data_IF_774500487939
#
_entry.id   IF_774500487939
#
_cell.length_a   1.000
_cell.length_b   1.000
_cell.length_c   1.000
_cell.angle_alpha   90.00
_cell.angle_beta   90.00
_cell.angle_gamma   90.00
#
_symmetry.space_group_name_H-M   'P 1'
#
loop_
_entity.id
_entity.type
_entity.pdbx_description
1 polymer ?
#
# COMPACT_ATOMS: atom_id res chain seq x y z
N UNK A 1 1.46 -18.27 -10.13
CA UNK A 1 1.45 -17.66 -11.17
C UNK A 1 2.48 -16.26 -11.28
N UNK A 2 3.61 -16.08 -11.62
CA UNK A 2 4.73 -14.76 -11.57
C UNK A 2 3.64 -13.67 -12.34
N UNK A 3 3.50 -12.61 -11.85
CA UNK A 3 3.15 -11.61 -12.21
C UNK A 3 4.65 -10.37 -12.13
N UNK A 4 5.30 -10.89 -12.52
CA UNK A 4 6.48 -10.13 -12.98
C UNK A 4 5.63 -8.35 -13.51
N UNK A 5 5.28 -7.59 -12.93
CA UNK A 5 4.41 -6.48 -12.89
C UNK A 5 5.48 -5.32 -13.08
N UNK A 6 5.59 -5.02 -13.90
CA UNK A 6 6.67 -4.11 -14.74
C UNK A 6 6.19 -2.53 -14.37
N UNK A 7 5.31 -2.81 -12.97
CA UNK A 7 5.44 -1.19 -11.65
C UNK A 7 6.29 -0.52 -11.63
N UNK A 8 7.99 -1.07 -11.66
CA UNK A 8 9.04 -0.12 -10.91
C UNK A 8 9.07 1.00 -12.09
N UNK A 9 8.41 1.80 -12.66
CA UNK A 9 8.82 2.40 -13.64
C UNK A 9 7.71 4.05 -13.73
N UNK A 10 6.73 2.91 -13.27
CA UNK A 10 5.77 4.67 -12.85
C UNK A 10 5.75 5.18 -11.71
N UNK A 11 6.39 5.82 -10.68
CA UNK A 11 6.51 6.34 -9.46
C UNK A 11 5.52 7.81 -9.44
N UNK A 12 4.51 7.11 -8.97
CA UNK A 12 3.46 8.34 -8.30
C UNK A 12 4.44 9.43 -7.76
N UNK A 13 3.87 10.37 -7.57
CA UNK A 13 4.50 12.16 -6.65
C UNK A 13 4.28 11.56 -5.15
N UNK A 14 3.29 11.12 -5.08
CA UNK A 14 3.49 10.32 -3.27
C UNK A 14 3.76 9.20 -2.95
N UNK A 15 4.50 8.40 -3.83
CA UNK A 15 5.32 7.50 -3.81
C UNK A 15 6.15 8.17 -2.65
N UNK A 16 6.52 7.68 -1.23
CA UNK A 16 7.58 8.20 -0.45
C UNK A 16 9.01 7.54 -0.82
N UNK A 17 10.14 8.90 -0.33
CA UNK A 17 10.79 8.75 -0.99
C UNK A 17 11.51 8.14 0.23
N UNK A 18 12.74 7.70 -0.08
CA UNK A 18 13.90 7.61 1.60
C UNK A 18 13.26 6.18 2.04
N UNK A 19 12.35 5.36 1.93
CA UNK A 19 12.32 4.55 2.65
C UNK A 19 12.89 3.22 2.92
N UNK A 20 13.04 2.62 4.06
CA UNK A 20 14.14 1.53 3.91
C UNK A 20 14.10 0.13 3.25
N UNK A 21 14.77 -0.51 2.29
CA UNK A 21 14.12 -1.70 1.68
C UNK A 21 13.12 -2.11 1.84
N UNK A 22 12.28 -2.72 0.85
CA UNK A 22 10.85 -2.82 0.96
C UNK A 22 10.85 -4.30 2.23
N UNK A 23 9.80 -4.28 3.49
CA UNK A 23 10.15 -5.05 4.64
C UNK A 23 8.90 -6.10 3.93
N UNK A 24 9.06 -7.60 2.84
CA UNK A 24 8.14 -8.41 2.54
C UNK A 24 7.17 -8.96 3.69
N UNK A 25 7.54 -8.89 4.96
CA UNK A 25 7.05 -9.12 6.43
C UNK A 25 6.24 -8.39 6.76
N UNK A 26 4.83 -8.77 7.23
CA UNK A 26 4.09 -8.41 7.98
C UNK A 26 4.37 -7.79 9.60
N UNK A 27 4.52 -6.29 9.62
CA UNK A 27 5.18 -6.06 11.47
C UNK A 27 4.01 -6.09 12.08
N UNK A 28 2.75 -5.38 11.75
CA UNK A 28 1.55 -4.68 12.10
C UNK A 28 0.36 -6.21 11.91
N UNK A 29 -0.69 -5.96 12.46
CA UNK A 29 -2.09 -6.44 11.56
C UNK A 29 -2.47 -5.52 10.62
N UNK A 30 -2.63 -4.26 10.75
CA UNK A 30 -2.83 -3.63 9.39
C UNK A 30 -2.04 -4.39 8.34
N UNK A 31 -1.06 -4.55 7.75
CA UNK A 31 0.00 -5.21 7.01
C UNK A 31 -1.00 -6.26 6.61
N UNK A 32 -0.71 -7.02 7.23
CA UNK A 32 -1.76 -8.49 7.17
C UNK A 32 -3.13 -7.75 6.07
N UNK A 33 -4.13 -7.00 6.45
CA UNK A 33 -5.02 -6.20 5.89
C UNK A 33 -4.90 -5.50 4.59
N UNK A 34 -3.86 -4.81 4.62
CA UNK A 34 -3.18 -4.56 3.78
C UNK A 34 -2.89 -5.19 2.40
N UNK A 35 -2.52 -6.67 2.24
CA UNK A 35 -2.07 -7.46 1.50
C UNK A 35 -3.45 -8.34 1.32
N UNK A 36 -4.05 -8.48 2.28
CA UNK A 36 -5.79 -9.27 1.70
C UNK A 36 -6.30 -8.19 1.03
N UNK A 37 -6.09 -7.10 1.02
CA UNK A 37 -6.87 -5.65 -0.04
C UNK A 37 -6.30 -5.73 -1.04
N UNK A 38 -4.73 -5.97 -1.27
CA UNK A 38 -4.09 -6.13 -2.46
C UNK A 38 -4.61 -7.13 -2.91
N UNK A 39 -4.84 -8.47 -2.43
CA UNK A 39 -4.66 -9.58 -3.30
C UNK A 39 -6.43 -9.33 -3.62
N UNK A 40 -7.27 -8.75 -3.17
CA UNK A 40 -8.56 -8.51 -4.03
C UNK A 40 -8.66 -7.96 -5.56
N UNK A 41 -7.35 -7.53 -5.64
CA UNK A 41 -7.18 -7.07 -6.60
C UNK A 41 -7.82 -5.61 -7.61
N UNK A 42 -8.01 -4.77 -6.13
CA UNK A 42 -8.49 -3.32 -6.33
C UNK A 42 -7.50 -2.40 -7.24
N UNK A 43 -7.86 -2.10 -7.86
CA UNK A 43 -6.98 -0.75 -8.17
C UNK A 43 -6.67 0.23 -7.84
N UNK A 44 -7.74 0.91 -6.75
CA UNK A 44 -7.83 2.05 -6.32
C UNK A 44 -8.39 2.15 -4.88
N UNK A 45 -8.14 2.63 -3.58
CA UNK A 45 -8.88 2.52 -3.05
C UNK A 45 -9.34 4.38 -1.83
N UNK A 46 -10.43 4.47 -1.79
CA UNK A 46 -10.69 5.46 -0.98
C UNK A 46 -11.12 5.49 -0.21
N UNK A 47 -9.88 6.68 0.75
CA UNK A 47 -10.14 6.71 2.30
C UNK A 47 -10.22 8.14 2.71
N UNK A 48 -10.85 8.65 3.62
CA UNK A 48 -10.80 9.76 4.52
C UNK A 48 -10.18 9.93 5.35
N UNK A 49 -9.16 10.47 5.82
CA UNK A 49 -8.74 10.71 6.88
C UNK A 49 -8.75 10.08 8.43
N UNK A 50 -8.58 9.35 9.05
CA UNK A 50 -9.09 9.18 10.41
C UNK A 50 -8.05 8.08 11.29
N UNK A 51 -8.03 8.69 12.46
CA UNK A 51 -7.42 8.07 13.73
C UNK A 51 -7.44 6.45 13.96
N UNK A 52 -8.83 6.25 13.91
CA UNK A 52 -9.69 4.66 14.44
C UNK A 52 -8.96 3.39 13.31
N UNK A 53 -8.94 3.82 11.85
CA UNK A 53 -7.92 3.07 11.33
C UNK A 53 -6.36 3.78 10.90
N UNK A 54 -6.01 4.65 11.25
CA UNK A 54 -4.37 5.46 11.04
C UNK A 54 -3.68 3.95 10.70
N UNK A 55 -3.69 2.84 11.42
CA UNK A 55 -2.58 1.58 11.27
C UNK A 55 -2.56 1.28 9.62
N UNK A 56 -4.23 1.28 9.33
CA UNK A 56 -4.05 0.69 7.75
C UNK A 56 -3.90 1.49 7.07
N UNK A 57 -4.22 3.16 7.11
CA UNK A 57 -2.99 3.84 6.27
C UNK A 57 -2.13 3.68 6.14
N UNK A 58 -0.92 3.85 7.57
CA UNK A 58 -0.03 3.78 7.42
C UNK A 58 0.65 2.21 6.67
N UNK A 59 0.09 1.18 6.84
CA UNK A 59 0.35 -0.08 6.14
C UNK A 59 0.11 0.19 4.75
N UNK A 60 -1.35 0.14 3.65
CA UNK A 60 -1.12 0.67 3.32
C UNK A 60 -0.25 2.10 2.17
N UNK A 61 0.57 2.45 2.86
CA UNK A 61 1.39 3.75 1.95
C UNK A 61 3.22 3.27 2.71
N UNK A 62 3.13 2.75 3.96
CA UNK A 62 4.75 2.14 3.91
C UNK A 62 4.79 0.64 3.45
N UNK A 63 4.07 -0.21 3.67
CA UNK A 63 3.91 -1.57 3.52
C UNK A 63 3.70 -2.03 2.01
N UNK A 64 2.50 -1.39 1.57
CA UNK A 64 2.65 -1.26 0.36
C UNK A 64 2.95 -0.91 -0.64
N UNK A 65 3.71 0.35 -0.13
CA UNK A 65 4.37 1.70 -0.96
C UNK A 65 3.31 2.66 -2.30
N UNK A 66 1.92 2.39 -1.54
CA UNK A 66 0.88 2.92 -2.41
C UNK A 66 0.74 2.52 -3.49
N UNK A 67 0.94 0.95 -3.66
CA UNK A 67 0.91 0.62 -4.95
C UNK A 67 -0.04 -0.62 -4.85
N UNK A 68 -1.72 -0.91 -5.71
CA UNK A 68 -2.07 -2.47 -5.69
C UNK A 68 -2.57 -2.54 -4.24
N UNK A 69 -3.40 -1.63 -4.00
CA UNK A 69 -4.54 -1.00 -4.21
C UNK A 69 -3.40 0.63 -4.16
N UNK A 70 -3.64 2.10 -5.34
CA UNK A 70 -3.74 3.17 -5.20
C UNK A 70 -4.66 4.10 -4.06
N UNK A 71 -4.22 4.60 -3.14
CA UNK A 71 -4.81 5.28 -2.47
C UNK A 71 -5.36 6.57 -3.04
N UNK A 72 -6.61 7.26 -3.11
CA UNK A 72 -7.49 8.48 -2.98
C UNK A 72 -7.58 9.09 -1.66
N UNK A 73 -7.25 10.00 -1.49
CA UNK A 73 -7.54 10.94 -0.85
C UNK A 73 -9.07 11.18 -0.62
N UNK A 74 -9.75 11.64 0.24
CA UNK A 74 -10.92 12.02 0.07
C UNK A 74 -11.57 13.02 1.33
#
# INVERSE_FOLDING_TARGET
MDKSSDYGSMRYPETPINLPKNKSKPEYGSDVMADVISDMGFKHIFVLPGSSYRGLHDSLINHRRNQNPEMIMC
#
